data_IF_960471151891
#
_entry.id   IF_960471151891
#
_cell.length_a   1.000
_cell.length_b   1.000
_cell.length_c   1.000
_cell.angle_alpha   90.00
_cell.angle_beta   90.00
_cell.angle_gamma   90.00
#
_symmetry.space_group_name_H-M   'P 1'
#
loop_
_entity.id
_entity.type
_entity.pdbx_description
1 polymer ?
#
# COMPACT_ATOMS: atom_id res chain seq x y z
N UNK A 1 -25.82 -11.99 11.60
CA UNK A 1 -26.14 -11.24 12.83
C UNK A 1 -25.47 -10.80 13.92
N UNK A 2 -24.96 -9.76 13.54
CA UNK A 2 -24.25 -9.01 14.28
C UNK A 2 -24.90 -8.38 15.27
N UNK A 3 -24.64 -9.01 17.38
CA UNK A 3 -25.58 -8.42 17.87
C UNK A 3 -24.94 -6.92 18.38
N UNK A 4 -25.03 -5.99 18.46
CA UNK A 4 -24.52 -4.60 18.85
C UNK A 4 -25.28 -5.12 20.16
N UNK A 5 -24.28 -4.96 21.45
CA UNK A 5 -24.86 -4.74 23.03
C UNK A 5 -24.44 -3.21 23.42
N UNK A 6 -25.50 -2.04 23.11
CA UNK A 6 -25.15 -0.91 23.69
C UNK A 6 -25.82 -1.45 25.03
N UNK A 7 -24.45 -1.49 26.16
CA UNK A 7 -24.38 -1.06 27.71
C UNK A 7 -24.93 0.53 27.83
N UNK A 8 -25.91 0.94 27.91
CA UNK A 8 -26.23 2.31 28.82
C UNK A 8 -25.83 2.15 30.59
N UNK A 9 -25.15 2.53 30.94
CA UNK A 9 -24.97 2.90 32.43
C UNK A 9 -25.07 3.92 32.74
N UNK A 10 -26.57 4.29 33.77
CA UNK A 10 -27.24 5.49 34.25
C UNK A 10 -26.48 5.21 35.52
N UNK A 11 -25.52 6.13 35.67
CA UNK A 11 -25.43 6.29 37.33
C UNK A 11 -25.86 7.42 37.73
N UNK A 12 -26.74 6.67 38.96
CA UNK A 12 -26.93 7.68 39.61
C UNK A 12 -26.30 7.43 40.96
N UNK A 13 -25.54 8.20 41.42
CA UNK A 13 -24.07 8.27 42.43
C UNK A 13 -23.57 9.33 42.77
N UNK A 14 -23.67 10.46 43.83
CA UNK A 14 -23.11 11.00 44.33
C UNK A 14 -21.61 11.72 43.71
N UNK A 15 -21.65 13.19 43.68
CA UNK A 15 -20.68 13.82 43.15
C UNK A 15 -19.48 13.91 44.52
N UNK A 16 -18.29 12.85 44.71
CA UNK A 16 -17.46 13.44 45.90
C UNK A 16 -16.32 13.56 45.01
N UNK A 17 -15.41 15.11 45.44
CA UNK A 17 -14.62 15.20 44.75
C UNK A 17 -13.61 14.78 45.67
N UNK A 18 -12.75 13.73 44.83
CA UNK A 18 -11.37 12.98 45.42
C UNK A 18 -10.39 13.97 44.38
N UNK A 19 -9.38 14.51 45.42
CA UNK A 19 -8.48 15.09 44.37
C UNK A 19 -7.88 14.22 43.50
N UNK A 20 -7.72 15.26 42.55
CA UNK A 20 -7.95 13.97 41.13
C UNK A 20 -5.97 13.67 41.21
N UNK A 21 -6.00 12.28 41.69
CA UNK A 21 -4.98 11.33 41.20
C UNK A 21 -3.68 11.77 40.01
N UNK A 22 -2.44 11.70 39.76
CA UNK A 22 -2.09 12.55 38.67
C UNK A 22 -2.27 11.65 37.57
N UNK A 23 -1.85 12.92 36.16
CA UNK A 23 -1.73 12.17 35.13
C UNK A 23 -1.93 10.73 34.46
N UNK A 24 -2.60 9.73 34.83
CA UNK A 24 -2.44 8.32 34.60
C UNK A 24 -2.45 8.48 32.90
N UNK A 25 -1.01 8.63 32.46
CA UNK A 25 -0.52 8.44 30.74
C UNK A 25 -1.18 6.52 30.74
N UNK A 26 -2.48 6.71 30.11
CA UNK A 26 -2.95 5.25 29.59
C UNK A 26 -1.68 4.64 28.68
N UNK A 27 -1.40 3.70 28.96
CA UNK A 27 -0.69 2.88 27.88
C UNK A 27 -0.92 2.88 26.60
N UNK A 28 -0.28 3.41 25.63
CA UNK A 28 -0.81 3.47 23.93
C UNK A 28 -0.75 2.49 23.26
N UNK A 29 -1.65 1.42 23.07
CA UNK A 29 -1.07 0.40 22.61
C UNK A 29 -1.48 0.26 21.59
N UNK A 30 -1.68 -0.52 20.38
CA UNK A 30 -1.30 -0.46 19.03
C UNK A 30 -2.82 -0.81 19.14
N UNK A 31 -4.21 -1.16 18.14
CA UNK A 31 -5.27 -1.05 17.77
C UNK A 31 -5.74 -2.13 16.54
N UNK A 32 -5.02 -1.21 15.90
CA UNK A 32 -5.23 -1.66 14.01
C UNK A 32 -3.63 -0.86 13.31
N UNK A 33 -3.30 -1.91 11.94
CA UNK A 33 -2.38 -1.26 11.25
C UNK A 33 -2.92 -1.79 9.58
N UNK A 34 -2.94 -0.31 8.93
CA UNK A 34 -3.11 -0.79 7.46
C UNK A 34 -1.66 -0.87 6.78
N UNK A 35 -1.87 -1.58 5.54
CA UNK A 35 -0.70 -1.68 4.85
C UNK A 35 -0.73 -1.90 3.39
N UNK A 36 -0.15 -0.32 2.81
CA UNK A 36 -0.30 -0.45 1.31
C UNK A 36 1.07 -0.56 0.67
N UNK A 37 1.33 -1.40 -0.07
CA UNK A 37 2.54 -1.56 -0.44
C UNK A 37 2.58 -1.83 -2.52
N UNK A 38 3.80 -1.49 -3.01
CA UNK A 38 3.74 -1.69 -4.54
C UNK A 38 4.02 -3.44 -4.54
N UNK A 39 3.59 -4.08 -5.68
CA UNK A 39 4.62 -4.85 -5.99
C UNK A 39 5.84 -5.41 -6.10
N UNK A 40 6.41 -6.30 -6.17
CA UNK A 40 8.04 -6.37 -6.19
C UNK A 40 8.82 -5.77 -7.51
N UNK A 41 9.62 -6.11 -7.67
CA UNK A 41 10.22 -6.22 -9.34
C UNK A 41 10.03 -6.67 -10.18
N UNK A 42 9.61 -6.63 -11.46
CA UNK A 42 8.57 -6.68 -12.58
C UNK A 42 9.32 -6.34 -14.46
N UNK A 43 8.96 -7.43 -15.21
CA UNK A 43 9.29 -7.02 -16.08
C UNK A 43 8.29 -5.79 -16.82
N UNK A 44 8.98 -5.79 -17.67
CA UNK A 44 8.18 -4.05 -18.57
C UNK A 44 6.78 -4.60 -18.78
N UNK A 45 6.43 -3.58 -18.52
CA UNK A 45 4.18 -3.90 -18.98
C UNK A 45 4.61 -3.67 -20.47
N UNK A 46 5.11 -2.61 -21.32
CA UNK A 46 5.15 -2.24 -22.72
C UNK A 46 6.55 -1.90 -23.30
N UNK A 47 6.88 -2.69 -24.56
CA UNK A 47 7.96 -2.10 -24.97
C UNK A 47 7.78 -1.07 -26.29
N UNK A 48 8.75 -0.42 -26.19
CA UNK A 48 8.23 1.00 -27.19
C UNK A 48 9.23 0.23 -28.57
N UNK A 49 8.55 1.30 -29.62
CA UNK A 49 9.21 0.29 -31.08
C UNK A 49 10.72 0.11 -31.43
N UNK A 50 11.76 0.84 -30.98
CA UNK A 50 13.01 0.84 -31.04
C UNK A 50 13.62 0.20 -29.70
N UNK A 51 13.24 -0.82 -29.11
CA UNK A 51 13.74 -1.54 -27.75
C UNK A 51 14.66 -2.90 -28.56
N UNK A 52 16.48 -2.74 -28.31
CA UNK A 52 16.59 -3.94 -28.88
C UNK A 52 15.75 -5.01 -27.83
N UNK A 53 15.25 -5.05 -26.72
CA UNK A 53 15.19 -5.93 -26.00
C UNK A 53 13.38 -6.53 -26.17
N UNK A 54 13.07 -6.89 -27.06
CA UNK A 54 11.87 -7.78 -27.43
C UNK A 54 11.03 -8.36 -26.54
N UNK A 55 9.86 -9.13 -26.49
CA UNK A 55 9.11 -9.14 -25.14
C UNK A 55 9.61 -10.59 -25.08
N UNK A 56 9.97 -11.48 -25.55
CA UNK A 56 10.46 -12.76 -25.70
C UNK A 56 11.99 -12.83 -24.94
N UNK A 57 12.72 -11.72 -24.58
CA UNK A 57 13.56 -11.44 -24.19
C UNK A 57 13.36 -12.09 -22.26
N UNK A 58 12.29 -11.66 -22.01
CA UNK A 58 11.52 -11.37 -20.61
C UNK A 58 11.36 -13.19 -20.50
N UNK A 59 11.65 -14.22 -19.67
CA UNK A 59 11.54 -15.46 -19.47
C UNK A 59 9.96 -15.45 -19.02
N UNK A 60 9.86 -14.45 -17.67
CA UNK A 60 7.90 -14.70 -17.45
C UNK A 60 6.80 -13.86 -17.94
N UNK A 61 7.33 -13.52 -19.35
CA UNK A 61 6.48 -12.27 -19.68
C UNK A 61 6.50 -10.97 -19.86
N UNK A 62 5.88 -10.11 -20.23
CA UNK A 62 5.71 -8.99 -19.85
C UNK A 62 4.57 -8.32 -18.31
N UNK A 63 4.72 -7.47 -17.83
CA UNK A 63 4.20 -7.11 -16.83
C UNK A 63 4.36 -7.93 -15.36
N UNK A 64 5.03 -8.93 -15.79
CA UNK A 64 4.99 -10.45 -14.74
C UNK A 64 6.13 -10.12 -13.65
N UNK A 65 5.56 -10.71 -12.70
CA UNK A 65 6.78 -10.55 -11.15
C UNK A 65 7.73 -11.41 -11.83
N UNK A 66 9.27 -10.60 -11.41
CA UNK A 66 10.78 -11.49 -11.46
C UNK A 66 10.39 -12.29 -9.88
N UNK A 67 11.78 -13.03 -10.15
CA UNK A 67 12.36 -13.69 -8.88
C UNK A 67 12.82 -12.90 -8.14
N UNK A 68 13.56 -12.06 -8.32
CA UNK A 68 14.01 -11.19 -7.25
C UNK A 68 12.30 -10.46 -7.07
N UNK A 69 11.24 -9.94 -7.05
CA UNK A 69 10.19 -9.47 -6.84
C UNK A 69 9.76 -9.90 -5.81
N UNK A 70 9.67 -11.59 -6.43
CA UNK A 70 9.27 -12.47 -5.22
C UNK A 70 10.28 -12.19 -4.17
N UNK A 71 11.51 -12.23 -4.15
CA UNK A 71 12.40 -12.32 -3.15
C UNK A 71 12.06 -10.80 -2.17
N UNK A 72 12.06 -9.82 -2.57
CA UNK A 72 11.20 -8.57 -1.97
C UNK A 72 10.52 -8.88 -1.24
N UNK A 73 9.15 -9.03 -2.08
CA UNK A 73 8.19 -9.46 -0.98
C UNK A 73 8.64 -10.52 0.37
N UNK A 74 9.11 -11.57 -0.05
CA UNK A 74 9.64 -12.53 1.12
C UNK A 74 10.32 -11.87 2.50
N UNK A 75 11.43 -10.91 1.60
CA UNK A 75 11.99 -9.88 2.81
C UNK A 75 11.13 -9.22 3.69
N UNK A 76 9.75 -8.21 2.33
CA UNK A 76 9.17 -7.25 3.48
C UNK A 76 8.10 -8.19 4.60
N UNK A 77 8.10 -8.94 3.92
CA UNK A 77 7.62 -10.40 5.21
C UNK A 77 7.86 -10.43 6.40
N UNK A 78 8.72 -10.69 6.07
CA UNK A 78 9.99 -11.35 7.49
C UNK A 78 10.19 -10.13 8.07
N UNK A 79 10.36 -8.79 7.49
CA UNK A 79 10.52 -7.19 8.21
C UNK A 79 9.56 -7.51 9.16
N UNK A 80 7.67 -7.45 8.64
CA UNK A 80 6.51 -7.16 8.97
C UNK A 80 6.23 -8.10 10.26
N UNK A 81 6.67 -9.74 10.14
CA UNK A 81 6.66 -10.70 10.90
C UNK A 81 7.36 -9.94 12.31
N UNK A 82 8.56 -9.58 11.82
CA UNK A 82 9.22 -9.12 13.22
C UNK A 82 8.78 -7.49 14.02
N UNK A 83 8.41 -6.79 13.13
CA UNK A 83 7.56 -5.65 13.59
C UNK A 83 6.28 -5.88 14.11
N UNK A 84 5.76 -6.78 14.04
CA UNK A 84 4.06 -7.05 14.33
C UNK A 84 3.66 -8.07 15.01
N UNK A 85 4.35 -9.39 14.97
CA UNK A 85 4.37 -10.64 15.13
C UNK A 85 5.67 -10.58 16.48
N UNK A 86 6.73 -10.58 16.34
CA UNK A 86 7.81 -10.37 17.36
C UNK A 86 7.75 -9.56 18.47
N UNK A 87 6.93 -8.62 18.08
CA UNK A 87 6.49 -7.64 19.12
C UNK A 87 5.25 -7.76 19.82
N UNK A 88 4.61 -8.69 19.41
CA UNK A 88 3.26 -9.49 20.04
C UNK A 88 2.04 -8.25 20.06
N UNK A 89 2.49 -7.78 18.93
CA UNK A 89 1.09 -7.31 18.42
C UNK A 89 -0.32 -8.43 17.73
N UNK A 90 0.44 -9.50 16.98
CA UNK A 90 0.02 -10.34 16.31
C UNK A 90 0.51 -11.52 16.29
N UNK A 91 -0.83 -12.82 16.72
CA UNK A 91 -0.26 -14.03 16.93
C UNK A 91 0.85 -14.51 15.83
N UNK A 92 1.94 -15.53 16.54
CA UNK A 92 2.57 -16.25 15.16
C UNK A 92 2.06 -17.21 14.26
N UNK A 93 0.73 -17.54 14.39
CA UNK A 93 0.21 -18.49 14.08
C UNK A 93 -0.96 -17.73 13.06
N UNK A 94 -1.21 -17.84 11.62
CA UNK A 94 -1.97 -16.71 11.16
C UNK A 94 -3.77 -17.36 11.88
N UNK A 95 -4.32 -16.04 11.83
CA UNK A 95 -5.85 -16.15 12.20
C UNK A 95 -6.68 -15.21 11.26
N UNK A 96 -7.33 -16.15 10.90
CA UNK A 96 -8.43 -15.12 9.46
C UNK A 96 -9.07 -13.90 10.27
N UNK A 97 -9.38 -13.88 11.77
CA UNK A 97 -10.50 -12.76 11.96
C UNK A 97 -9.61 -11.43 12.91
N UNK A 98 -7.80 -11.95 12.23
CA UNK A 98 -7.20 -10.97 12.81
C UNK A 98 -6.24 -10.32 11.30
N UNK A 99 -6.30 -11.12 10.52
CA UNK A 99 -5.69 -10.55 9.22
C UNK A 99 -6.91 -10.79 7.73
N UNK A 100 -6.78 -9.67 6.98
CA UNK A 100 -7.11 -9.55 5.98
C UNK A 100 -6.36 -8.96 4.98
N UNK A 101 -6.24 -9.26 3.81
CA UNK A 101 -5.42 -9.45 2.84
C UNK A 101 -5.83 -9.10 1.46
N UNK A 102 -6.02 -7.98 0.92
CA UNK A 102 -6.95 -7.62 -0.75
C UNK A 102 -5.18 -7.14 -1.26
N UNK A 103 -5.76 -7.48 -2.68
CA UNK A 103 -5.00 -7.27 -4.10
C UNK A 103 -5.47 -6.48 -5.22
N UNK A 104 -5.02 -6.16 -5.52
CA UNK A 104 -5.68 -5.82 -7.17
C UNK A 104 -5.44 -6.88 -8.11
N UNK A 105 -6.27 -6.92 -9.06
CA UNK A 105 -6.29 -8.40 -9.42
C UNK A 105 -5.76 -8.30 -11.06
N UNK A 106 -4.20 -8.34 -10.62
CA UNK A 106 -2.95 -8.46 -11.42
C UNK A 106 -2.21 -9.66 -10.77
N UNK A 107 -1.53 -10.57 -11.74
CA UNK A 107 -0.78 -11.54 -11.52
C UNK A 107 0.37 -10.83 -11.03
N UNK A 108 1.51 -9.85 -10.95
CA UNK A 108 2.17 -9.59 -10.65
C UNK A 108 1.72 -8.90 -8.71
N UNK A 109 0.80 -8.10 -8.49
CA UNK A 109 0.68 -7.57 -7.41
C UNK A 109 -0.15 -9.26 -6.47
N UNK A 110 -0.92 -10.04 -6.87
CA UNK A 110 -1.27 -11.21 -6.32
C UNK A 110 0.14 -12.04 -5.91
N UNK A 111 1.09 -12.11 -7.08
CA UNK A 111 2.28 -13.00 -6.44
C UNK A 111 2.81 -12.55 -5.19
N UNK A 112 3.07 -11.03 -5.65
CA UNK A 112 3.50 -10.48 -4.29
C UNK A 112 3.01 -10.38 -3.15
N UNK A 113 1.99 -10.39 -2.92
CA UNK A 113 1.40 -10.66 -1.45
C UNK A 113 2.02 -12.15 -1.04
N UNK A 114 0.99 -13.01 -2.16
CA UNK A 114 1.68 -14.47 -1.43
C UNK A 114 2.85 -14.61 -1.31
N UNK A 115 3.75 -14.10 -1.79
CA UNK A 115 5.38 -14.15 -1.48
C UNK A 115 5.68 -12.81 -0.17
N UNK A 116 5.18 -12.38 0.23
CA UNK A 116 5.04 -11.66 1.68
C UNK A 116 3.97 -12.23 2.51
N UNK A 117 3.28 -12.68 2.40
CA UNK A 117 2.79 -13.92 3.28
C UNK A 117 3.84 -15.07 3.69
N UNK A 118 4.09 -15.84 2.96
CA UNK A 118 5.32 -16.92 2.68
C UNK A 118 6.42 -16.53 4.07
N UNK A 119 6.63 -15.26 3.58
CA UNK A 119 7.53 -14.62 4.42
C UNK A 119 7.04 -14.21 6.15
N UNK A 120 5.77 -13.45 6.29
CA UNK A 120 5.20 -13.03 7.23
C UNK A 120 4.65 -13.71 8.35
N UNK A 121 4.25 -15.18 7.41
CA UNK A 121 3.44 -16.41 8.41
C UNK A 121 3.98 -17.27 8.04
N UNK A 122 5.34 -18.08 8.03
CA UNK A 122 5.63 -19.33 7.74
C UNK A 122 4.79 -20.02 8.93
N UNK A 123 4.15 -21.80 8.54
CA UNK A 123 3.05 -22.42 9.63
C UNK A 123 4.35 -22.75 10.66
N UNK A 124 3.39 -23.23 11.78
CA UNK A 124 3.33 -23.07 12.77
C UNK A 124 2.39 -23.92 13.49
N UNK A 125 3.34 -25.28 14.60
CA UNK A 125 2.21 -26.10 15.25
C UNK A 125 1.57 -26.62 14.47
N UNK A 126 0.19 -27.03 14.23
CA UNK A 126 -0.86 -27.45 13.50
C UNK A 126 -1.64 -26.92 12.07
N UNK A 127 -0.88 -25.84 11.71
CA UNK A 127 -0.85 -24.99 10.79
C UNK A 127 0.27 -25.47 9.75
N UNK A 128 1.22 -26.31 9.97
CA UNK A 128 2.00 -27.10 9.04
C UNK A 128 1.92 -28.18 8.65
N UNK A 129 0.90 -28.11 7.33
CA UNK A 129 -0.01 -29.01 6.30
C UNK A 129 0.85 -29.97 6.01
N UNK A 130 2.63 -29.89 5.42
CA UNK A 130 2.96 -30.62 4.96
C UNK A 130 4.38 -30.41 5.83
N UNK A 131 5.09 -31.38 6.31
CA UNK A 131 6.85 -31.28 6.91
C UNK A 131 7.86 -31.02 6.13
N UNK A 132 8.54 -30.05 5.97
CA UNK A 132 9.59 -29.35 6.01
C UNK A 132 9.15 -28.36 4.49
N UNK A 133 7.89 -28.05 4.59
CA UNK A 133 7.57 -27.06 3.71
C UNK A 133 6.98 -25.67 4.36
N UNK A 134 7.98 -24.73 4.61
CA UNK A 134 7.70 -23.60 5.51
C UNK A 134 6.60 -22.78 4.42
N UNK A 135 5.67 -23.41 3.62
CA UNK A 135 4.50 -22.00 3.36
C UNK A 135 2.95 -22.82 3.80
N UNK A 136 2.23 -21.98 3.58
CA UNK A 136 0.47 -22.38 3.87
C UNK A 136 0.14 -21.32 3.08
N UNK A 137 -1.23 -21.79 2.44
CA UNK A 137 -1.72 -20.57 1.73
C UNK A 137 -2.95 -19.82 2.35
N UNK A 138 -2.79 -18.69 2.28
CA UNK A 138 -3.35 -17.88 3.14
C UNK A 138 -4.66 -16.80 2.02
N UNK A 139 -5.51 -16.53 2.30
CA UNK A 139 -6.39 -16.34 1.48
C UNK A 139 -5.86 -14.82 0.92
N UNK A 140 -5.58 -14.40 -0.38
CA UNK A 140 -5.67 -13.07 -1.10
C UNK A 140 -6.58 -12.78 -1.60
N UNK A 141 -7.24 -11.63 -1.14
CA UNK A 141 -8.80 -11.38 -1.69
C UNK A 141 -8.47 -10.03 -2.75
N UNK A 142 -9.53 -10.22 -3.93
CA UNK A 142 -9.33 -9.78 -4.98
C UNK A 142 -10.55 -9.28 -6.19
N UNK A 143 -10.82 -8.62 -6.58
CA UNK A 143 -12.14 -8.14 -7.08
C UNK A 143 -11.35 -7.44 -8.91
N UNK A 144 -12.02 -7.62 -9.72
CA UNK A 144 -12.19 -7.19 -11.14
C UNK A 144 -11.11 -6.06 -11.08
N UNK A 145 -10.20 -6.06 -12.25
CA UNK A 145 -9.72 -4.56 -12.24
C UNK A 145 -10.79 -3.23 -12.91
N UNK A 146 -11.71 -3.75 -13.68
CA UNK A 146 -12.79 -2.63 -14.06
C UNK A 146 -13.82 -2.34 -12.74
N UNK A 147 -13.77 -3.15 -11.96
CA UNK A 147 -14.79 -3.06 -10.81
C UNK A 147 -13.90 -2.48 -9.11
N UNK A 148 -12.43 -2.55 -9.47
CA UNK A 148 -11.53 -2.18 -8.33
C UNK A 148 -11.90 -0.62 -8.36
N UNK A 149 -12.32 -0.08 -7.35
CA UNK A 149 -12.89 1.52 -6.69
C UNK A 149 -11.65 1.88 -6.00
N UNK A 150 -10.94 1.55 -5.13
CA UNK A 150 -10.20 1.38 -3.93
C UNK A 150 -8.47 1.47 -4.18
N UNK A 151 -7.77 -0.16 -5.30
CA UNK A 151 -6.88 0.12 -5.11
C UNK A 151 -5.93 0.11 -6.91
N UNK A 152 -7.14 0.16 -7.59
CA UNK A 152 -6.73 0.75 -8.92
C UNK A 152 -6.50 2.23 -8.87
N UNK A 153 -5.52 2.55 -9.44
CA UNK A 153 -5.28 4.03 -9.32
C UNK A 153 -5.81 4.88 -10.62
N UNK A 154 -5.51 4.55 -11.66
CA UNK A 154 -6.56 4.72 -13.08
C UNK A 154 -7.93 3.75 -12.49
N UNK A 155 -9.00 4.57 -11.55
CA UNK A 155 -10.09 3.84 -11.33
C UNK A 155 -11.10 3.69 -12.28
N UNK A 156 -12.41 4.12 -12.24
CA UNK A 156 -13.48 3.84 -12.91
C UNK A 156 -13.42 5.36 -14.01
N UNK A 157 -14.22 5.31 -15.33
CA UNK A 157 -14.25 6.54 -15.96
C UNK A 157 -14.89 7.21 -14.99
N UNK A 158 -14.12 8.59 -14.81
CA UNK A 158 -14.30 9.62 -14.39
C UNK A 158 -14.33 11.13 -15.14
N UNK A 159 -15.51 11.35 -15.75
CA UNK A 159 -15.49 12.31 -16.79
C UNK A 159 -14.41 13.90 -15.88
N UNK A 160 -14.76 14.17 -15.11
CA UNK A 160 -14.30 15.39 -14.36
C UNK A 160 -12.82 14.77 -13.94
N UNK A 161 -12.12 13.43 -13.74
CA UNK A 161 -10.70 13.29 -13.53
C UNK A 161 -9.99 13.58 -14.94
N UNK A 162 -10.78 13.47 -15.86
CA UNK A 162 -10.24 13.59 -17.27
C UNK A 162 -9.81 14.65 -17.87
N UNK A 163 -11.16 15.58 -17.50
CA UNK A 163 -11.22 16.91 -17.87
C UNK A 163 -10.04 17.46 -16.60
N UNK A 164 -9.87 17.48 -15.64
CA UNK A 164 -8.65 18.39 -15.36
C UNK A 164 -7.41 17.64 -15.52
N UNK A 165 -7.27 16.50 -15.67
CA UNK A 165 -6.19 15.72 -16.22
C UNK A 165 -5.88 16.56 -17.53
N UNK A 166 -6.61 16.70 -18.31
CA UNK A 166 -6.45 17.60 -19.98
C UNK A 166 -6.13 18.97 -19.60
N UNK A 167 -6.37 19.37 -18.75
CA UNK A 167 -6.20 20.92 -18.08
C UNK A 167 -5.05 21.15 -17.82
N UNK A 168 -4.66 20.38 -16.70
CA UNK A 168 -3.01 20.09 -16.14
C UNK A 168 -1.95 20.96 -17.14
N UNK A 169 -2.79 20.10 -18.04
CA UNK A 169 -1.51 20.52 -19.46
C UNK A 169 -1.02 21.69 -19.90
N UNK A 170 -2.40 22.17 -19.84
CA UNK A 170 -2.00 23.46 -20.33
C UNK A 170 -1.60 24.05 -19.39
N UNK A 171 -1.22 24.12 -17.77
CA UNK A 171 -0.91 25.24 -17.02
C UNK A 171 0.59 24.87 -16.99
N UNK A 172 0.98 26.58 -16.60
CA UNK A 172 2.36 27.02 -17.28
C UNK A 172 3.53 26.03 -16.08
N UNK A 173 3.08 25.45 -15.27
CA UNK A 173 4.15 24.65 -14.15
C UNK A 173 3.71 23.24 -15.02
N UNK A 174 3.21 23.02 -15.50
CA UNK A 174 3.11 21.59 -16.23
C UNK A 174 4.26 21.67 -17.75
N UNK A 175 3.60 22.72 -18.29
CA UNK A 175 4.36 22.94 -19.28
C UNK A 175 6.44 23.57 -18.98
N UNK A 176 6.73 24.22 -18.35
CA UNK A 176 7.89 24.27 -18.02
C UNK A 176 8.44 23.20 -16.81
N UNK A 177 7.97 22.01 -16.53
CA UNK A 177 8.12 20.79 -16.42
C UNK A 177 8.59 19.97 -17.58
N UNK A 178 7.51 20.01 -18.17
CA UNK A 178 7.84 19.69 -19.98
C UNK A 178 8.84 20.34 -20.76
N UNK A 179 8.99 21.03 -20.68
CA UNK A 179 10.60 21.71 -21.51
C UNK A 179 12.04 21.73 -20.88
N UNK A 180 11.82 21.00 -19.49
CA UNK A 180 12.69 21.15 -18.62
C UNK A 180 13.32 19.68 -18.96
N UNK A 181 12.56 18.84 -18.96
CA UNK A 181 12.71 16.95 -19.18
C UNK A 181 12.97 16.51 -20.52
N UNK A 182 12.07 17.41 -21.55
CA UNK A 182 12.19 17.02 -22.83
C UNK A 182 13.29 17.03 -23.23
N UNK A 183 14.34 18.26 -22.95
CA UNK A 183 15.78 19.20 -23.30
C UNK A 183 16.37 17.60 -22.63
N UNK A 184 16.34 16.87 -21.38
CA UNK A 184 17.36 15.95 -21.03
C UNK A 184 16.70 14.53 -21.20
N UNK A 185 15.71 14.20 -21.95
CA UNK A 185 14.98 12.75 -22.07
C UNK A 185 16.14 12.37 -23.04
N UNK A 186 16.92 12.63 -23.72
CA UNK A 186 18.58 11.65 -24.44
C UNK A 186 18.98 10.70 -22.57
N UNK A 187 18.49 11.26 -21.46
CA UNK A 187 19.18 10.80 -19.89
C UNK A 187 17.80 9.44 -19.21
N UNK A 188 17.39 10.24 -19.97
CA UNK A 188 15.71 10.02 -18.97
C UNK A 188 15.73 8.06 -19.06
N UNK A 189 15.57 7.50 -20.42
CA UNK A 189 15.71 6.32 -20.24
C UNK A 189 16.62 5.19 -19.50
N UNK A 190 17.89 5.90 -19.47
CA UNK A 190 19.03 5.26 -18.40
C UNK A 190 18.60 5.67 -16.82
N UNK A 191 17.71 6.24 -16.72
CA UNK A 191 17.44 6.17 -15.01
C UNK A 191 16.31 5.30 -14.32
N UNK A 192 15.80 4.41 -15.25
CA UNK A 192 15.11 2.72 -14.57
C UNK A 192 15.68 2.16 -14.09
N UNK A 193 17.45 2.44 -14.42
CA UNK A 193 18.29 1.21 -13.82
C UNK A 193 18.51 1.37 -12.68
N UNK A 194 19.05 2.72 -11.88
CA UNK A 194 19.30 2.77 -10.46
C UNK A 194 18.60 3.56 -9.49
N UNK A 195 18.25 2.85 -8.51
CA UNK A 195 18.21 3.81 -6.84
C UNK A 195 17.51 3.02 -5.79
N UNK A 196 18.29 2.25 -5.21
CA UNK A 196 18.09 2.39 -3.92
C UNK A 196 18.85 3.16 -3.13
N UNK A 197 18.19 3.30 -1.97
CA UNK A 197 18.14 3.11 -0.25
C UNK A 197 17.89 4.19 0.66
N UNK A 198 17.77 4.10 1.72
CA UNK A 198 17.28 4.71 3.14
C UNK A 198 16.26 5.16 3.27
N UNK A 199 16.27 5.41 5.38
CA UNK A 199 14.20 5.12 5.73
C UNK A 199 14.33 6.15 6.71
N UNK A 200 13.07 6.40 7.31
CA UNK A 200 12.59 7.02 7.87
C UNK A 200 11.64 8.44 7.93
N UNK A 201 10.47 8.43 8.59
CA UNK A 201 9.74 7.91 9.99
C UNK A 201 7.98 8.03 10.04
N UNK A 202 7.76 7.43 10.35
CA UNK A 202 6.49 7.47 10.85
C UNK A 202 4.78 8.61 11.02
N UNK A 203 4.05 7.58 10.35
CA UNK A 203 2.48 7.57 10.16
C UNK A 203 2.87 6.01 9.82
N UNK A 204 2.19 4.69 10.62
CA UNK A 204 2.21 3.48 9.70
C UNK A 204 1.02 3.83 9.05
N UNK A 205 0.43 3.98 7.42
CA UNK A 205 0.45 4.32 5.93
C UNK A 205 1.88 3.59 5.54
N UNK A 206 2.59 2.43 5.32
CA UNK A 206 3.46 1.51 4.88
C UNK A 206 3.37 1.70 3.56
N UNK A 207 3.93 3.01 2.54
CA UNK A 207 3.66 3.00 1.39
C UNK A 207 5.27 2.30 1.16
N UNK A 208 5.29 1.07 0.86
CA UNK A 208 6.76 0.43 0.98
C UNK A 208 6.96 0.94 -0.64
N UNK A 209 8.08 2.04 -0.62
CA UNK A 209 8.86 2.33 -2.06
C UNK A 209 10.19 2.22 -1.48
N UNK A 210 11.41 2.29 -2.14
CA UNK A 210 12.58 2.32 -1.48
C UNK A 210 13.27 3.40 -2.51
N UNK A 211 13.17 4.62 -1.58
CA UNK A 211 13.74 5.74 -1.89
C UNK A 211 14.92 6.17 -1.38
N UNK A 212 16.10 7.45 -1.81
CA UNK A 212 15.69 9.13 -1.26
C UNK A 212 15.22 9.37 -2.77
N UNK A 213 14.57 10.84 -2.82
CA UNK A 213 14.21 11.95 -3.37
C UNK A 213 12.76 12.68 -3.34
N UNK A 214 13.13 13.31 -2.13
CA UNK A 214 12.40 14.72 -2.45
C UNK A 214 12.68 15.30 -3.31
N UNK A 215 11.69 15.82 -4.26
CA UNK A 215 10.34 17.20 -4.29
C UNK A 215 9.71 17.09 -5.24
N UNK A 216 9.34 15.50 -5.89
CA UNK A 216 8.19 15.32 -6.51
C UNK A 216 6.44 15.38 -5.74
N UNK A 217 6.44 14.72 -4.46
CA UNK A 217 5.04 14.19 -3.53
C UNK A 217 4.82 15.45 -3.38
N UNK A 218 5.54 16.45 -3.28
CA UNK A 218 5.20 17.45 -2.64
C UNK A 218 4.07 18.03 -3.02
N UNK A 219 4.34 18.62 -4.62
CA UNK A 219 3.43 19.09 -5.41
C UNK A 219 2.20 18.55 -5.65
N UNK A 220 1.70 16.94 -5.29
CA UNK A 220 0.46 17.18 -5.63
C UNK A 220 -1.20 16.88 -4.32
N UNK A 221 0.42 17.25 -3.40
CA UNK A 221 -0.52 17.56 -2.01
C UNK A 221 -0.97 19.07 -1.79
N UNK A 222 -0.10 19.82 -2.03
CA UNK A 222 -0.01 20.99 -2.06
C UNK A 222 -1.14 22.23 -2.57
N UNK A 223 -1.58 21.42 -3.82
CA UNK A 223 -2.88 22.07 -4.64
C UNK A 223 -4.28 21.51 -4.35
N UNK A 224 -4.57 20.14 -3.83
CA UNK A 224 -5.56 20.06 -3.15
C UNK A 224 -6.18 20.23 -1.66
N UNK A 225 -5.19 21.48 -1.22
CA UNK A 225 -5.51 21.53 0.09
C UNK A 225 -6.33 22.84 0.46
N UNK A 226 -6.57 23.21 -0.40
CA UNK A 226 -7.24 25.20 -0.10
C UNK A 226 -8.68 25.07 -0.49
N UNK A 227 -9.28 24.28 -1.11
CA UNK A 227 -11.01 24.43 -1.62
C UNK A 227 -12.02 23.64 -1.88
N UNK A 228 -11.72 22.25 -0.76
CA UNK A 228 -12.29 21.32 -0.83
C UNK A 228 -13.89 21.68 0.74
N UNK A 229 -13.93 22.84 1.27
CA UNK A 229 -14.68 22.86 2.21
C UNK A 229 -15.79 23.28 2.41
N UNK A 230 -16.24 22.96 0.84
CA UNK A 230 -17.96 24.16 0.29
C UNK A 230 -18.31 23.02 -0.73
N UNK A 231 -19.19 22.18 -1.03
CA UNK A 231 -19.79 21.47 -1.60
C UNK A 231 -19.70 20.04 -1.07
N UNK A 232 -21.06 19.25 -0.78
CA UNK A 232 -21.22 18.03 -0.16
C UNK A 232 -21.74 17.16 -1.78
N UNK A 233 -20.57 16.14 -1.39
CA UNK A 233 -20.48 14.87 -2.08
C UNK A 233 -21.15 13.73 -0.80
N UNK A 234 -22.05 13.05 -1.10
CA UNK A 234 -23.20 12.30 0.02
C UNK A 234 -22.30 10.78 -0.14
N UNK A 235 -21.04 10.66 -0.66
CA UNK A 235 -20.58 9.47 -0.35
C UNK A 235 -19.13 9.68 0.37
N UNK A 236 -18.90 8.47 1.49
CA UNK A 236 -17.45 8.39 2.22
C UNK A 236 -16.75 8.41 0.85
N UNK A 237 -15.61 9.16 0.74
CA UNK A 237 -14.21 9.41 0.56
C UNK A 237 -13.57 8.94 1.13
N UNK A 238 -13.21 7.78 1.48
CA UNK A 238 -11.77 7.15 2.19
C UNK A 238 -10.45 7.47 1.30
N UNK A 239 -10.22 8.31 1.77
CA UNK A 239 -8.64 8.57 1.25
C UNK A 239 -7.83 7.43 1.73
N UNK A 240 -7.50 6.80 1.24
CA UNK A 240 -6.45 5.77 1.68
C UNK A 240 -5.34 6.23 0.76
N UNK A 241 -4.44 6.99 1.19
CA UNK A 241 -2.82 7.55 1.30
C UNK A 241 -2.21 6.12 1.66
#
# INVERSE_FOLDING_TARGET
MYRVLLVFIFLLGRCGFQPFGGLVRGERTRQLVNLLYRHGDRTPINIYPSDPHRADTWPEGLGQLTTLGMEMHYKLGQWLRNRYIDSEFLNATYNRDSVHVRSTDSDRTLMSAESDLAGFYPPQGSQIWKPGFDWMPIPVHTIPLDEDYLLKTNGPPCPVYDELKAKTKYEKKYKDLEAQYKARHTLYMYMYITYQNSLKCFIDVLIATPTPYQPFLQMLLTSLGENLYNGFCPYPTYILI
#
